data_IF_066917279402
#
_entry.id   IF_066917279402
#
_cell.length_a   1.000
_cell.length_b   1.000
_cell.length_c   1.000
_cell.angle_alpha   90.00
_cell.angle_beta   90.00
_cell.angle_gamma   90.00
#
_symmetry.space_group_name_H-M   'P 1'
#
loop_
_entity.id
_entity.type
_entity.pdbx_description
1 polymer ?
#
# COMPACT_ATOMS: atom_id res chain seq x y z
N UNK A 1 21.20 -19.05 -11.61
CA UNK A 1 22.56 -18.50 -10.33
C UNK A 1 21.41 -18.82 -8.97
N UNK A 2 21.94 -19.64 -8.61
CA UNK A 2 21.57 -20.15 -7.06
C UNK A 2 21.81 -18.83 -6.29
N UNK A 3 20.82 -17.90 -5.78
CA UNK A 3 21.17 -16.49 -4.56
C UNK A 3 21.35 -17.80 -3.51
N UNK A 4 23.35 -17.49 -2.78
CA UNK A 4 23.14 -18.05 -1.89
C UNK A 4 22.18 -17.60 -0.52
N UNK A 5 21.90 -18.31 0.38
CA UNK A 5 21.16 -18.14 1.25
C UNK A 5 21.98 -17.17 2.53
N UNK A 6 21.41 -16.44 2.86
CA UNK A 6 22.19 -15.46 4.10
C UNK A 6 23.18 -14.89 3.62
N UNK A 7 23.15 -14.07 2.25
CA UNK A 7 24.36 -13.31 2.11
C UNK A 7 24.05 -12.10 2.82
N UNK A 8 24.88 -11.03 3.31
CA UNK A 8 24.90 -9.94 4.46
C UNK A 8 24.38 -8.79 3.45
N UNK A 9 25.00 -8.97 1.99
CA UNK A 9 24.86 -7.79 0.58
C UNK A 9 23.32 -7.86 0.26
N UNK A 10 22.52 -8.55 0.00
CA UNK A 10 21.55 -8.99 -0.07
C UNK A 10 20.78 -8.70 1.12
N UNK A 11 20.48 -9.07 1.93
CA UNK A 11 20.12 -8.78 3.24
C UNK A 11 19.73 -7.24 3.51
N UNK A 12 21.34 -6.67 3.48
CA UNK A 12 21.29 -5.09 3.95
C UNK A 12 21.08 -4.47 2.81
N UNK A 13 20.68 -4.87 1.10
CA UNK A 13 19.85 -4.44 0.05
C UNK A 13 18.62 -4.39 0.33
N UNK A 14 17.69 -5.25 0.77
CA UNK A 14 16.73 -5.33 0.80
C UNK A 14 16.13 -4.45 2.35
N UNK A 15 17.20 -4.77 3.33
CA UNK A 15 16.45 -3.74 4.16
C UNK A 15 16.11 -1.79 4.65
N UNK A 16 17.52 -2.04 3.51
CA UNK A 16 17.41 -0.58 2.58
C UNK A 16 16.81 -0.21 2.19
N UNK A 17 16.24 -1.01 1.03
CA UNK A 17 15.01 -1.07 0.21
C UNK A 17 13.62 -0.95 0.71
N UNK A 18 13.61 -1.59 2.29
CA UNK A 18 12.38 -1.87 2.69
C UNK A 18 11.98 -0.64 3.79
N UNK A 19 13.08 0.24 3.94
CA UNK A 19 13.37 1.47 5.16
C UNK A 19 12.79 2.30 4.21
N UNK A 20 13.53 3.01 2.72
CA UNK A 20 12.96 4.09 2.21
C UNK A 20 11.70 3.95 1.44
N UNK A 21 11.46 2.48 1.70
CA UNK A 21 10.06 2.26 0.98
C UNK A 21 8.54 2.99 1.90
N UNK A 22 9.14 2.36 3.32
CA UNK A 22 8.28 3.13 4.31
C UNK A 22 7.74 4.26 4.57
N UNK A 23 8.55 5.63 4.28
CA UNK A 23 8.25 6.62 4.20
C UNK A 23 7.90 7.07 2.97
N UNK A 24 7.13 6.60 2.36
CA UNK A 24 6.02 7.20 1.11
C UNK A 24 4.76 6.90 1.66
N UNK A 25 4.13 5.92 1.57
CA UNK A 25 3.24 5.56 2.43
C UNK A 25 2.86 6.50 3.85
N UNK A 26 3.88 6.43 4.57
CA UNK A 26 4.00 7.02 5.83
C UNK A 26 3.46 8.45 5.26
N UNK A 27 3.92 9.26 4.59
CA UNK A 27 3.72 11.04 4.47
C UNK A 27 2.78 11.85 3.99
N UNK A 28 2.75 10.62 2.77
CA UNK A 28 1.70 10.63 1.88
C UNK A 28 0.41 10.45 2.49
N UNK A 29 0.00 9.10 3.30
CA UNK A 29 -1.23 9.00 3.66
C UNK A 29 -1.48 9.50 5.35
N UNK A 30 -0.49 10.31 6.10
CA UNK A 30 -0.81 10.64 7.16
C UNK A 30 -1.29 12.50 7.20
N UNK A 31 -0.29 13.11 6.32
CA UNK A 31 -0.22 14.60 6.29
C UNK A 31 -0.73 15.33 4.97
N UNK A 32 -0.05 14.84 3.82
CA UNK A 32 -0.87 14.88 2.52
C UNK A 32 -2.16 14.50 1.82
N UNK A 33 -2.50 13.60 2.41
CA UNK A 33 -3.55 12.98 1.58
C UNK A 33 -5.19 13.50 2.24
N UNK A 34 -4.87 13.55 3.86
CA UNK A 34 -5.83 14.24 4.71
C UNK A 34 -6.51 15.50 3.99
N UNK A 35 -5.32 16.53 3.96
CA UNK A 35 -5.24 17.78 3.83
C UNK A 35 -6.18 18.22 2.42
N UNK A 36 -5.56 16.97 1.22
CA UNK A 36 -5.96 17.18 0.27
C UNK A 36 -7.57 16.74 -0.21
N UNK A 37 -7.38 15.92 0.76
CA UNK A 37 -9.04 15.58 0.63
C UNK A 37 -9.86 16.60 1.04
N UNK A 38 -9.98 17.14 2.43
CA UNK A 38 -10.45 17.96 2.99
C UNK A 38 -10.53 19.67 1.62
N UNK A 39 -9.57 19.63 1.50
CA UNK A 39 -9.64 21.31 0.11
C UNK A 39 -10.36 20.52 -0.90
N UNK A 40 -10.75 19.42 -1.16
CA UNK A 40 -11.34 18.97 -2.82
C UNK A 40 -12.67 18.26 -2.53
N UNK A 41 -13.02 17.68 -1.59
CA UNK A 41 -14.48 17.20 -1.31
C UNK A 41 -15.27 18.36 -0.46
N UNK A 42 -16.58 18.74 -0.63
CA UNK A 42 -17.19 19.42 0.17
C UNK A 42 -17.17 18.60 1.37
N UNK A 43 -18.33 19.38 2.74
CA UNK A 43 -17.98 19.17 3.94
C UNK A 43 -19.49 17.99 3.92
N UNK A 44 -20.03 17.83 3.23
CA UNK A 44 -21.20 17.43 2.72
C UNK A 44 -20.89 16.82 1.57
N UNK A 45 -20.82 15.08 1.71
CA UNK A 45 -21.16 13.79 0.64
C UNK A 45 -22.48 13.20 0.60
N UNK A 46 -22.75 13.17 -0.14
CA UNK A 46 -24.15 11.99 -0.40
C UNK A 46 -23.90 10.95 -1.07
N UNK A 47 -23.51 10.34 -0.34
CA UNK A 47 -22.96 9.05 -0.24
C UNK A 47 -24.79 7.47 -0.20
N UNK A 48 -25.20 7.52 -1.99
CA UNK A 48 -26.06 6.20 -1.38
C UNK A 48 -27.14 6.93 -1.16
N UNK A 49 -27.40 7.93 -0.81
CA UNK A 49 -28.78 8.85 -0.02
C UNK A 49 -28.67 9.10 1.05
N UNK A 50 -27.23 8.83 2.22
CA UNK A 50 -26.98 9.38 3.35
C UNK A 50 -26.03 10.49 3.37
N UNK A 51 -26.36 11.61 3.73
CA UNK A 51 -25.31 13.13 3.89
C UNK A 51 -24.56 12.41 5.05
N UNK A 52 -23.39 12.15 4.63
CA UNK A 52 -22.38 12.08 5.51
C UNK A 52 -20.92 13.33 5.77
N UNK A 53 -20.71 13.54 6.79
CA UNK A 53 -19.48 14.28 7.07
C UNK A 53 -18.37 13.50 6.21
N UNK A 54 -17.74 14.67 5.58
CA UNK A 54 -16.69 14.25 4.92
C UNK A 54 -15.46 13.16 5.55
N UNK A 55 -15.58 13.54 6.32
CA UNK A 55 -14.23 13.35 7.98
C UNK A 55 -14.45 11.51 7.61
N UNK A 56 -15.87 11.56 8.02
CA UNK A 56 -16.21 10.01 8.52
C UNK A 56 -16.12 9.25 7.19
N UNK A 57 -16.74 9.63 5.93
CA UNK A 57 -16.39 8.70 4.69
C UNK A 57 -14.86 8.34 4.84
N UNK A 58 -14.14 9.15 5.06
CA UNK A 58 -12.71 9.19 4.58
C UNK A 58 -11.92 7.94 5.77
N UNK A 59 -12.86 7.83 6.97
CA UNK A 59 -12.24 7.18 7.77
C UNK A 59 -13.09 6.14 7.73
N UNK A 60 -14.30 5.36 6.73
CA UNK A 60 -14.61 4.47 6.55
C UNK A 60 -14.02 3.65 5.67
N UNK A 61 -13.24 4.47 4.40
CA UNK A 61 -12.74 4.20 3.38
C UNK A 61 -11.53 3.43 3.96
N UNK A 62 -10.56 4.05 4.50
CA UNK A 62 -9.39 3.92 4.85
C UNK A 62 -9.09 2.65 6.02
N UNK A 63 -10.34 2.42 6.72
CA UNK A 63 -10.61 1.27 7.89
C UNK A 63 -10.73 0.08 6.74
N UNK A 64 -11.74 0.22 5.82
CA UNK A 64 -12.14 -0.50 4.74
C UNK A 64 -10.75 -1.55 3.96
N UNK A 65 -10.32 -0.29 3.60
CA UNK A 65 -8.65 -0.38 3.19
C UNK A 65 -7.56 -1.49 3.87
N UNK A 66 -7.88 -0.98 4.91
CA UNK A 66 -6.58 -2.03 5.71
C UNK A 66 -7.24 -3.42 6.26
N UNK A 67 -8.60 -3.68 6.36
CA UNK A 67 -9.20 -5.25 6.74
C UNK A 67 -8.90 -5.71 5.34
N UNK A 68 -9.07 -5.01 4.32
CA UNK A 68 -8.32 -6.26 2.76
C UNK A 68 -6.98 -6.59 2.95
N UNK A 69 -5.98 -5.25 3.48
CA UNK A 69 -4.44 -5.21 3.11
C UNK A 69 -4.26 -6.57 4.63
N UNK A 70 -5.21 -6.31 5.19
CA UNK A 70 -4.48 -7.44 6.88
C UNK A 70 -5.27 -8.99 5.91
N UNK A 71 -6.26 -9.37 4.99
CA UNK A 71 -6.60 -10.16 4.67
C UNK A 71 -5.21 -10.74 3.57
N UNK A 72 -5.17 -10.03 2.96
CA UNK A 72 -4.55 -10.12 1.58
C UNK A 72 -2.54 -10.23 2.21
N UNK A 73 -2.37 -9.64 3.17
CA UNK A 73 -0.54 -9.85 3.19
C UNK A 73 0.05 -10.99 3.74
N UNK A 74 -0.70 -11.84 4.49
CA UNK A 74 -0.30 -13.39 4.83
C UNK A 74 -0.45 -14.18 3.89
N UNK A 75 -1.36 -14.14 3.12
CA UNK A 75 -1.86 -15.16 1.63
C UNK A 75 -0.66 -14.79 0.86
N UNK A 76 -0.13 -13.85 0.27
CA UNK A 76 0.45 -13.21 -0.87
C UNK A 76 2.28 -13.06 -0.30
N UNK A 77 2.23 -12.75 1.23
CA UNK A 77 3.96 -12.90 1.85
C UNK A 77 3.81 -14.40 1.79
N UNK A 78 3.23 -15.44 2.31
CA UNK A 78 3.32 -16.65 2.19
C UNK A 78 3.94 -17.32 1.28
N UNK A 79 2.79 -17.03 0.00
CA UNK A 79 3.07 -17.53 -1.22
C UNK A 79 4.46 -16.99 -2.03
N UNK A 80 5.17 -15.85 -1.69
CA UNK A 80 6.33 -15.36 -1.72
C UNK A 80 7.47 -15.57 -1.30
N UNK A 81 6.98 -16.11 0.05
CA UNK A 81 8.34 -16.86 0.67
C UNK A 81 8.44 -18.30 0.47
N UNK A 82 7.49 -19.09 0.03
CA UNK A 82 7.61 -20.30 -0.70
C UNK A 82 7.77 -20.39 -2.15
N UNK A 83 7.92 -19.37 -3.17
CA UNK A 83 8.32 -19.63 -4.35
C UNK A 83 9.98 -19.42 -3.97
N UNK A 84 10.35 -18.79 -3.27
CA UNK A 84 11.94 -18.05 -3.05
C UNK A 84 11.98 -17.42 -4.43
N UNK A 85 11.48 -16.85 -4.61
CA UNK A 85 11.33 -15.26 -5.85
C UNK A 85 11.04 -14.32 -5.96
N UNK A 86 11.18 -13.48 -4.19
CA UNK A 86 10.93 -12.31 -4.11
C UNK A 86 10.95 -11.37 -4.69
N UNK A 87 11.95 -10.76 -5.69
CA UNK A 87 11.64 -10.38 -7.22
C UNK A 87 11.13 -10.31 -8.27
N UNK A 88 10.50 -11.28 -8.13
CA UNK A 88 9.83 -11.63 -9.26
C UNK A 88 8.06 -11.14 -8.94
N UNK A 89 7.96 -11.42 -7.75
CA UNK A 89 6.52 -10.91 -7.25
C UNK A 89 6.44 -9.22 -6.95
N UNK A 90 7.63 -9.01 -6.15
CA UNK A 90 7.61 -7.38 -6.49
C UNK A 90 7.48 -6.50 -7.50
N UNK A 91 7.77 -7.21 -9.11
CA UNK A 91 7.79 -6.53 -10.60
C UNK A 91 5.92 -6.65 -10.41
N UNK A 92 5.51 -7.70 -10.46
CA UNK A 92 4.38 -8.20 -10.62
C UNK A 92 3.26 -6.78 -9.71
N UNK A 93 3.53 -7.07 -9.01
CA UNK A 93 2.82 -5.73 -7.98
C UNK A 93 2.92 -4.00 -8.81
N UNK A 94 4.20 -3.81 -8.73
CA UNK A 94 4.84 -2.37 -8.94
C UNK A 94 3.98 -2.64 -10.36
N UNK A 95 4.05 -3.71 -11.68
CA UNK A 95 3.22 -2.89 -13.09
C UNK A 95 1.60 -3.00 -12.98
N UNK A 96 1.39 -3.80 -11.98
CA UNK A 96 -0.26 -3.96 -11.82
C UNK A 96 -0.23 -2.46 -11.09
N UNK A 97 0.49 -1.93 -10.02
CA UNK A 97 -0.02 -0.67 -9.91
C UNK A 97 0.31 0.41 -10.90
N UNK A 98 1.22 0.34 -11.75
CA UNK A 98 1.40 1.53 -12.65
C UNK A 98 0.54 1.19 -13.50
N UNK A 99 -0.54 -0.16 -14.06
CA UNK A 99 -1.10 0.13 -14.55
C UNK A 99 -2.72 0.73 -14.23
N UNK A 100 -3.07 0.47 -12.86
CA UNK A 100 -4.25 1.10 -12.33
C UNK A 100 -3.48 2.71 -11.99
N UNK A 101 -2.52 3.07 -11.94
CA UNK A 101 -2.30 4.77 -12.31
C UNK A 101 -2.69 5.38 -13.70
N UNK A 102 -2.63 4.83 -14.43
CA UNK A 102 -2.59 5.20 -15.96
C UNK A 102 -3.91 5.52 -16.44
N UNK A 103 -5.08 5.15 -15.27
CA UNK A 103 -6.30 6.08 -15.93
C UNK A 103 -6.66 7.14 -15.70
#
# INVERSE_FOLDING_TARGET
>A
MKLEKNDKKIINAWTFYDWANSVYPLVITTAIFPIFYEAVVPEKVDFFGFNLINTELYSYVVSLSFIIVAICSPILSGIADYSGNKKTFMKFFCYMGALACIS
#
